data_IF_231668098894
#
_entry.id   IF_231668098894
#
_cell.length_a   1.000
_cell.length_b   1.000
_cell.length_c   1.000
_cell.angle_alpha   90.00
_cell.angle_beta   90.00
_cell.angle_gamma   90.00
#
_symmetry.space_group_name_H-M   'P 1'
#
loop_
_entity.id
_entity.type
_entity.pdbx_description
1 polymer ?
#
# COMPACT_ATOMS: atom_id res chain seq x y z
N UNK A 1 11.78 -23.79 -7.34
CA UNK A 1 10.31 -23.34 -6.57
C UNK A 1 9.30 -23.41 -7.25
N UNK A 2 8.03 -24.11 -6.64
CA UNK A 2 6.77 -24.55 -7.67
C UNK A 2 6.67 -23.51 -8.41
N UNK A 3 6.59 -23.58 -9.26
CA UNK A 3 5.87 -22.37 -10.54
C UNK A 3 4.37 -22.00 -10.60
N UNK A 4 4.58 -20.97 -10.67
CA UNK A 4 3.34 -19.91 -10.19
C UNK A 4 2.51 -19.84 -11.53
N UNK A 5 3.20 -20.67 -12.75
CA UNK A 5 2.39 -21.01 -13.57
C UNK A 5 0.93 -21.97 -13.38
N UNK A 6 0.74 -22.62 -12.30
CA UNK A 6 -0.56 -23.40 -11.85
C UNK A 6 -1.83 -23.15 -11.11
N UNK A 7 -1.65 -21.53 -10.87
CA UNK A 7 -2.85 -21.20 -10.01
C UNK A 7 -4.10 -21.46 -10.85
N UNK A 8 -5.34 -21.92 -10.73
CA UNK A 8 -6.75 -21.73 -11.06
C UNK A 8 -6.99 -21.30 -10.19
N UNK A 9 -8.58 -19.92 -10.75
CA UNK A 9 -9.06 -20.12 -9.73
C UNK A 9 -10.10 -21.05 -9.14
N UNK A 10 -10.96 -20.65 -8.26
CA UNK A 10 -11.89 -21.52 -7.55
C UNK A 10 -13.04 -21.65 -8.77
N UNK A 11 -14.01 -22.86 -8.53
CA UNK A 11 -14.84 -22.30 -9.71
C UNK A 11 -16.01 -21.33 -9.45
N UNK A 12 -16.36 -20.72 -10.47
CA UNK A 12 -16.84 -19.54 -10.37
C UNK A 12 -16.44 -18.54 -9.87
N UNK A 13 -15.13 -17.85 -9.37
CA UNK A 13 -14.61 -17.28 -9.39
C UNK A 13 -13.28 -17.20 -10.59
N UNK A 14 -13.70 -17.58 -12.18
CA UNK A 14 -12.98 -16.62 -13.18
C UNK A 14 -12.82 -15.75 -13.78
N UNK A 15 -14.22 -14.84 -13.08
CA UNK A 15 -14.10 -13.19 -13.70
C UNK A 15 -13.32 -12.59 -12.35
N UNK A 16 -12.67 -11.96 -13.59
CA UNK A 16 -12.06 -10.91 -12.31
C UNK A 16 -12.18 -9.64 -11.11
N UNK A 17 -13.11 -9.18 -11.71
CA UNK A 17 -13.71 -8.78 -10.80
C UNK A 17 -14.58 -8.72 -10.23
N UNK A 18 -15.00 -10.32 -10.17
CA UNK A 18 -15.35 -11.38 -8.89
C UNK A 18 -14.49 -11.55 -8.11
N UNK A 19 -13.38 -12.10 -8.45
CA UNK A 19 -12.32 -12.39 -7.92
C UNK A 19 -11.76 -11.16 -6.94
N UNK A 20 -11.49 -9.91 -7.68
CA UNK A 20 -10.94 -8.74 -6.90
C UNK A 20 -12.08 -8.32 -5.84
N UNK A 21 -13.32 -7.95 -5.99
CA UNK A 21 -14.48 -7.86 -5.26
C UNK A 21 -14.87 -9.43 -3.99
N UNK A 22 -14.99 -10.37 -4.24
CA UNK A 22 -14.79 -11.63 -3.23
C UNK A 22 -13.72 -11.53 -2.40
N UNK A 23 -12.54 -11.15 -3.00
CA UNK A 23 -11.27 -11.20 -2.08
C UNK A 23 -11.18 -10.21 -1.23
N UNK A 24 -11.76 -8.97 -1.58
CA UNK A 24 -11.89 -8.05 -0.72
C UNK A 24 -12.65 -7.92 0.48
N UNK A 25 -14.34 -8.60 0.04
CA UNK A 25 -15.36 -8.28 0.91
C UNK A 25 -15.57 -9.42 2.03
N UNK A 26 -15.40 -10.77 1.35
CA UNK A 26 -15.16 -12.58 1.57
C UNK A 26 -14.62 -12.44 2.98
N UNK A 27 -13.20 -12.18 2.73
CA UNK A 27 -12.33 -12.40 4.09
C UNK A 27 -13.19 -11.62 5.37
N UNK A 28 -13.75 -10.60 5.00
CA UNK A 28 -14.52 -9.54 6.38
C UNK A 28 -15.55 -10.52 6.53
N UNK A 29 -16.13 -11.45 6.13
CA UNK A 29 -17.42 -11.93 5.83
C UNK A 29 -17.16 -13.68 7.65
N UNK A 30 -15.94 -13.83 6.89
CA UNK A 30 -15.14 -15.25 7.13
C UNK A 30 -13.77 -14.81 7.93
N UNK A 31 -14.62 -14.66 9.51
CA UNK A 31 -13.11 -14.31 10.18
C UNK A 31 -12.37 -15.87 10.51
N UNK A 32 -10.82 -15.57 9.98
CA UNK A 32 -9.91 -16.73 10.00
C UNK A 32 -9.83 -17.39 11.56
N UNK A 33 -9.52 -18.30 11.88
CA UNK A 33 -9.67 -19.16 13.37
C UNK A 33 -8.10 -18.42 13.87
N UNK A 34 -7.26 -18.01 13.03
CA UNK A 34 -6.03 -17.64 14.37
C UNK A 34 -5.55 -16.43 13.94
N UNK A 35 -6.77 -15.52 13.43
CA UNK A 35 -6.77 -14.22 13.30
C UNK A 35 -6.22 -13.76 14.61
N UNK A 36 -7.10 -13.59 16.18
CA UNK A 36 -7.36 -13.43 17.55
C UNK A 36 -6.19 -13.47 18.17
N UNK A 37 -5.73 -15.09 17.58
CA UNK A 37 -4.16 -15.20 18.47
C UNK A 37 -3.35 -14.34 17.72
N UNK A 38 -3.38 -14.58 16.32
CA UNK A 38 -2.13 -13.37 15.77
C UNK A 38 -2.01 -12.04 16.19
N UNK A 39 -3.30 -11.46 16.03
CA UNK A 39 -3.58 -10.17 16.33
C UNK A 39 -3.26 -9.73 18.19
N UNK A 40 -3.33 -10.54 18.78
CA UNK A 40 -3.15 -10.62 20.36
C UNK A 40 -1.16 -10.82 20.62
N UNK A 41 -0.93 -11.44 19.86
CA UNK A 41 1.00 -11.64 19.70
C UNK A 41 1.38 -10.05 19.48
N UNK A 42 0.56 -9.67 18.22
CA UNK A 42 0.95 -8.40 17.56
C UNK A 42 1.58 -7.31 18.94
N UNK A 43 2.65 -6.72 18.53
CA UNK A 43 2.81 -5.21 19.81
C UNK A 43 2.70 -3.86 18.42
N UNK A 44 2.17 -3.02 19.04
CA UNK A 44 1.75 -1.67 18.44
C UNK A 44 2.59 -0.85 18.67
N UNK A 45 3.14 0.04 18.08
CA UNK A 45 4.63 0.70 17.98
C UNK A 45 4.10 2.26 17.22
N UNK A 46 4.45 3.49 17.47
CA UNK A 46 4.85 4.55 17.36
C UNK A 46 6.02 4.83 16.61
N UNK A 47 5.62 5.26 15.13
CA UNK A 47 7.15 5.67 14.96
C UNK A 47 6.79 7.13 14.33
N UNK A 48 8.10 8.08 14.99
CA UNK A 48 7.85 9.54 14.82
C UNK A 48 9.19 9.41 14.09
N UNK A 49 8.85 10.29 12.97
CA UNK A 49 9.67 10.64 11.67
C UNK A 49 9.56 11.85 11.05
N UNK A 50 10.54 12.41 10.96
CA UNK A 50 10.46 13.82 9.69
C UNK A 50 9.04 14.43 10.52
N UNK A 51 9.04 14.93 12.29
CA UNK A 51 7.61 15.68 12.58
C UNK A 51 6.20 15.06 12.23
N UNK A 52 7.03 13.65 12.00
CA UNK A 52 5.14 12.77 11.58
C UNK A 52 5.04 11.44 12.02
N UNK A 53 4.04 11.51 13.17
CA UNK A 53 3.55 10.09 13.17
C UNK A 53 2.62 9.29 12.96
N UNK A 54 3.27 8.18 12.31
CA UNK A 54 3.10 6.71 11.77
C UNK A 54 2.71 5.44 12.74
N UNK A 55 2.21 4.61 12.45
CA UNK A 55 2.17 3.54 13.21
C UNK A 55 2.06 1.97 12.78
N UNK A 56 2.98 1.32 13.36
CA UNK A 56 2.99 -0.09 12.88
C UNK A 56 2.91 -1.31 14.02
N UNK A 57 2.51 -1.92 13.24
CA UNK A 57 2.14 -3.62 14.24
C UNK A 57 3.35 -4.67 13.91
N UNK A 58 3.78 -4.93 15.14
CA UNK A 58 5.05 -6.07 15.20
C UNK A 58 4.62 -7.53 15.15
N UNK A 59 4.92 -7.83 14.61
CA UNK A 59 4.86 -9.74 14.91
C UNK A 59 6.27 -10.33 15.13
N UNK A 60 6.86 -10.28 16.33
CA UNK A 60 8.14 -11.07 16.25
C UNK A 60 7.89 -12.41 16.34
N UNK A 61 8.95 -13.03 16.02
CA UNK A 61 9.59 -14.36 15.71
C UNK A 61 9.78 -14.91 17.02
N UNK A 62 10.33 -15.65 17.39
CA UNK A 62 11.13 -16.87 18.77
C UNK A 62 12.64 -16.06 18.32
N UNK A 63 12.89 -16.33 17.33
CA UNK A 63 14.28 -16.01 17.40
C UNK A 63 14.72 -14.78 17.09
N UNK A 64 15.75 -13.62 17.81
CA UNK A 64 15.28 -12.46 17.66
C UNK A 64 16.53 -11.89 16.70
N UNK A 65 17.36 -12.63 15.50
CA UNK A 65 17.81 -12.86 14.66
C UNK A 65 16.85 -13.31 12.73
N UNK A 66 15.99 -13.90 13.04
CA UNK A 66 14.89 -13.89 12.75
C UNK A 66 15.11 -13.17 11.39
N UNK A 67 14.61 -13.41 10.07
CA UNK A 67 14.53 -12.18 8.76
C UNK A 67 13.21 -11.40 9.16
N UNK A 68 12.95 -10.41 8.91
CA UNK A 68 12.12 -9.09 9.29
C UNK A 68 11.53 -8.79 7.81
N UNK A 69 10.51 -8.62 7.36
CA UNK A 69 9.38 -8.20 6.64
C UNK A 69 8.51 -7.27 6.78
N UNK A 70 8.97 -5.79 6.08
CA UNK A 70 8.11 -5.07 6.85
C UNK A 70 7.23 -4.63 5.19
N UNK A 71 6.15 -4.54 5.70
CA UNK A 71 5.11 -5.17 4.91
C UNK A 71 3.62 -3.52 4.53
N UNK A 72 3.72 -3.60 3.52
CA UNK A 72 2.92 -1.55 3.30
C UNK A 72 2.05 -1.75 2.23
N UNK A 73 0.94 -1.36 3.28
CA UNK A 73 -0.55 -1.53 2.61
C UNK A 73 -0.60 -0.65 1.27
N UNK A 74 -1.78 -1.65 0.38
CA UNK A 74 -2.27 -0.71 -0.66
C UNK A 74 -2.72 0.89 -0.46
N UNK A 75 -3.61 1.61 -1.13
CA UNK A 75 -4.34 3.33 -1.06
C UNK A 75 -5.44 2.92 0.00
N UNK A 76 -5.99 3.22 0.58
CA UNK A 76 -7.20 3.42 1.86
C UNK A 76 -7.02 1.96 2.36
N UNK A 77 -5.67 1.29 2.58
CA UNK A 77 -5.53 0.34 2.99
C UNK A 77 -5.29 0.59 4.97
N UNK A 78 -4.64 -0.56 5.29
CA UNK A 78 -3.64 0.07 7.15
C UNK A 78 -2.88 -1.46 7.40
N UNK A 79 -2.56 -1.25 8.30
CA UNK A 79 -1.76 -2.77 8.62
C UNK A 79 -2.94 -3.66 9.35
N UNK A 80 -4.07 -3.82 9.30
CA UNK A 80 -5.28 -4.51 9.56
C UNK A 80 -6.06 -5.02 8.32
N UNK A 81 -5.50 -4.51 7.24
CA UNK A 81 -6.63 -5.03 6.25
C UNK A 81 -6.40 -6.52 5.69
N UNK A 82 -7.31 -6.70 5.43
CA UNK A 82 -7.21 -8.66 4.87
C UNK A 82 -6.17 -9.41 4.61
N UNK A 83 -5.69 -8.66 3.38
CA UNK A 83 -4.58 -9.22 2.60
C UNK A 83 -3.24 -8.93 3.37
N UNK A 84 -3.40 -8.03 4.02
CA UNK A 84 -1.68 -7.69 4.78
C UNK A 84 -1.46 -9.17 5.92
N UNK A 85 -3.21 -8.72 6.38
CA UNK A 85 -2.93 -10.03 7.77
C UNK A 85 -2.59 -11.39 7.41
N UNK A 86 -3.33 -11.77 6.42
CA UNK A 86 -2.97 -12.86 5.86
C UNK A 86 -1.23 -13.08 5.45
N UNK A 87 -0.85 -12.31 4.57
CA UNK A 87 0.68 -12.55 4.13
C UNK A 87 1.09 -12.27 5.39
N UNK A 88 1.25 -11.93 6.34
CA UNK A 88 2.17 -11.39 7.72
C UNK A 88 2.02 -12.74 8.06
N UNK A 89 0.58 -13.21 8.61
CA UNK A 89 0.52 -14.40 9.34
C UNK A 89 1.45 -15.66 8.64
N UNK A 90 1.22 -15.88 7.19
CA UNK A 90 1.68 -16.61 6.15
C UNK A 90 3.16 -16.57 6.20
N UNK A 91 3.82 -15.22 6.50
CA UNK A 91 5.52 -15.41 6.38
C UNK A 91 5.60 -15.60 8.31
N UNK A 92 5.11 -14.89 9.15
CA UNK A 92 5.39 -15.30 10.59
C UNK A 92 5.50 -16.62 11.02
N UNK A 93 4.16 -17.76 10.10
CA UNK A 93 4.61 -19.40 10.07
C UNK A 93 5.64 -19.69 9.45
N UNK A 94 6.27 -19.10 8.65
CA UNK A 94 7.26 -19.33 8.25
C UNK A 94 8.71 -18.94 8.71
N UNK A 95 8.44 -18.78 10.33
CA UNK A 95 9.57 -18.12 11.27
C UNK A 95 9.99 -16.52 11.10
N UNK A 96 9.71 -16.15 10.07
CA UNK A 96 9.71 -14.26 9.80
C UNK A 96 9.40 -13.65 10.96
N UNK A 97 9.90 -12.73 10.91
CA UNK A 97 9.27 -11.10 11.78
C UNK A 97 8.65 -10.38 10.72
N UNK A 98 7.42 -9.99 11.38
CA UNK A 98 6.90 -9.22 10.86
C UNK A 98 6.30 -7.69 10.81
N UNK A 99 6.39 -6.32 9.96
CA UNK A 99 6.16 -5.24 10.54
C UNK A 99 5.30 -4.85 9.48
N UNK A 100 3.82 -4.39 9.74
CA UNK A 100 2.95 -4.06 8.87
C UNK A 100 2.65 -2.45 9.21
N UNK A 101 3.52 -1.65 8.25
CA UNK A 101 3.06 -0.62 8.64
C UNK A 101 1.53 0.36 8.04
N UNK A 102 1.49 1.17 8.98
CA UNK A 102 0.22 2.37 8.80
C UNK A 102 1.10 3.45 7.83
N UNK A 103 0.77 3.97 7.12
CA UNK A 103 1.08 4.97 6.49
C UNK A 103 0.07 6.04 6.79
N UNK A 104 0.43 7.18 7.06
CA UNK A 104 0.25 8.77 7.18
C UNK A 104 -1.52 8.84 6.54
N UNK A 105 -2.83 8.84 7.87
CA UNK A 105 -3.62 9.01 7.63
C UNK A 105 -4.75 7.88 7.20
N UNK A 106 -4.09 6.43 7.15
CA UNK A 106 -4.89 5.90 6.80
C UNK A 106 -4.99 4.46 8.37
N UNK A 107 -6.03 3.70 8.39
CA UNK A 107 -5.98 2.63 9.75
C UNK A 107 -6.70 3.05 10.64
N UNK A 108 -7.59 4.52 10.64
CA UNK A 108 -8.12 5.28 11.60
C UNK A 108 -6.82 6.42 12.40
N UNK A 109 -5.68 6.28 11.75
CA UNK A 109 -4.55 7.39 11.83
C UNK A 109 -4.75 9.32 11.66
N UNK A 110 -5.97 9.70 10.89
CA UNK A 110 -5.88 10.62 10.26
C UNK A 110 -5.93 12.20 11.59
N UNK A 111 -6.31 11.35 12.85
CA UNK A 111 -6.13 12.48 13.48
C UNK A 111 -4.36 12.68 14.28
N UNK A 112 -3.38 11.64 14.25
CA UNK A 112 -2.52 11.84 14.01
C UNK A 112 -1.29 13.14 13.81
N UNK A 113 -1.78 13.58 12.76
CA UNK A 113 -1.04 14.66 11.87
C UNK A 113 -1.76 15.14 11.58
N UNK A 114 -1.53 17.16 10.90
CA UNK A 114 -2.35 17.87 10.62
C UNK A 114 -2.27 17.84 9.34
N UNK A 115 -0.75 17.62 8.57
CA UNK A 115 -0.87 17.11 7.01
C UNK A 115 -1.43 16.00 6.19
N UNK A 116 -2.22 16.09 5.42
CA UNK A 116 -2.75 15.24 4.46
C UNK A 116 -1.87 14.55 3.98
N UNK A 117 -2.16 13.28 3.97
CA UNK A 117 -1.21 12.05 2.63
C UNK A 117 -1.30 12.13 1.60
N UNK A 118 0.07 12.12 0.80
CA UNK A 118 -0.39 12.51 -0.87
C UNK A 118 0.48 10.87 -0.92
N UNK A 119 0.63 9.95 -1.92
CA UNK A 119 1.20 9.09 -2.50
C UNK A 119 2.76 9.62 -3.13
N UNK A 120 3.09 10.68 -2.93
CA UNK A 120 4.47 11.30 -3.56
C UNK A 120 5.32 11.16 -2.48
N UNK A 121 5.31 11.29 -0.88
CA UNK A 121 5.44 10.72 0.33
C UNK A 121 6.69 9.73 0.51
N UNK A 122 7.81 10.03 -0.59
CA UNK A 122 8.79 8.84 -0.24
C UNK A 122 9.50 8.84 1.26
N UNK A 123 10.38 10.23 1.31
CA UNK A 123 11.15 10.30 2.08
C UNK A 123 10.70 9.77 3.53
N UNK A 124 9.38 9.77 3.54
CA UNK A 124 8.49 9.64 5.26
C UNK A 124 8.81 8.05 4.88
N UNK A 125 8.48 7.73 4.01
CA UNK A 125 8.11 6.39 3.95
C UNK A 125 9.89 5.52 4.29
N UNK A 126 10.54 6.10 3.65
CA UNK A 126 12.40 5.78 3.45
C UNK A 126 12.41 5.58 5.30
N UNK A 127 12.18 7.29 6.13
CA UNK A 127 12.60 7.37 7.17
C UNK A 127 11.61 6.43 7.97
N UNK A 128 10.96 6.06 7.95
CA UNK A 128 9.88 5.02 8.34
C UNK A 128 10.24 3.65 8.42
N UNK A 129 11.07 3.12 7.38
CA UNK A 129 11.49 1.72 6.83
C UNK A 129 12.91 2.08 7.94
N UNK A 130 13.91 3.29 8.07
CA UNK A 130 15.03 3.14 8.69
C UNK A 130 14.65 2.88 10.01
N UNK A 131 13.94 3.60 10.60
CA UNK A 131 13.59 3.53 12.00
C UNK A 131 13.13 2.02 12.29
N UNK A 132 12.16 1.79 11.63
CA UNK A 132 12.02 0.06 11.90
C UNK A 132 13.26 -0.58 11.83
N UNK A 133 14.27 -0.52 10.91
CA UNK A 133 14.99 -1.46 10.74
C UNK A 133 16.37 -1.49 11.84
N UNK A 134 16.52 0.09 12.77
CA UNK A 134 16.73 -0.01 13.65
C UNK A 134 16.54 -1.13 14.88
N UNK A 135 15.18 -1.38 15.18
CA UNK A 135 14.76 -2.38 15.99
C UNK A 135 15.52 -3.51 15.58
N UNK A 136 15.60 -3.87 14.50
CA UNK A 136 16.52 -5.20 14.21
C UNK A 136 17.98 -5.49 13.35
N UNK A 137 19.06 -4.56 14.26
CA UNK A 137 20.43 -4.81 13.73
C UNK A 137 21.22 -5.77 13.13
N UNK A 138 20.54 -7.38 13.82
CA UNK A 138 21.28 -8.46 13.19
C UNK A 138 20.89 -9.56 12.17
N UNK A 139 19.16 -8.80 11.88
CA UNK A 139 18.86 -9.30 11.11
C UNK A 139 18.36 -9.00 9.65
N UNK A 140 18.16 -10.02 8.54
CA UNK A 140 18.06 -9.53 7.23
C UNK A 140 16.65 -8.57 6.98
N UNK A 141 16.48 -7.74 6.69
CA UNK A 141 15.61 -6.68 6.50
C UNK A 141 14.48 -7.29 4.24
N UNK A 142 13.62 -7.63 4.46
CA UNK A 142 12.88 -7.39 3.50
C UNK A 142 11.46 -6.73 3.41
N UNK A 143 11.04 -6.18 1.66
CA UNK A 143 10.25 -5.37 1.72
C UNK A 143 9.45 -5.70 0.80
N UNK A 144 7.65 -6.16 1.40
CA UNK A 144 6.48 -6.12 0.64
C UNK A 144 5.42 -5.10 0.49
N UNK A 145 5.11 -4.72 -0.50
CA UNK A 145 4.06 -3.71 -0.91
C UNK A 145 2.92 -3.91 -1.65
N UNK A 146 2.03 -3.54 -1.23
CA UNK A 146 0.56 -4.22 -2.34
C UNK A 146 0.67 -2.70 -3.03
N UNK A 147 -0.02 -2.90 -3.75
CA UNK A 147 -0.57 -1.51 -5.34
C UNK A 147 0.09 -0.59 -4.91
N UNK A 148 -0.76 0.64 -4.34
CA UNK A 148 0.36 1.74 -3.75
C UNK A 148 1.36 1.22 -3.02
N UNK A 149 1.38 0.80 -2.19
CA UNK A 149 2.25 0.22 -1.13
C UNK A 149 3.51 -0.87 -2.20
N UNK A 150 3.07 -1.21 -2.61
CA UNK A 150 3.98 -1.94 -4.21
C UNK A 150 4.82 -1.28 -4.98
N UNK A 151 4.34 0.21 -5.11
CA UNK A 151 4.78 1.43 -5.61
C UNK A 151 5.73 2.14 -4.66
N UNK A 152 5.57 2.48 -3.63
CA UNK A 152 6.55 2.95 -2.29
C UNK A 152 6.90 1.63 -2.22
N UNK A 153 7.35 0.31 -1.93
CA UNK A 153 8.07 -0.82 -1.90
C UNK A 153 9.46 -0.50 -2.88
N UNK A 154 8.79 -0.33 -4.47
CA UNK A 154 10.02 -0.14 -5.58
C UNK A 154 10.82 0.80 -5.23
N UNK A 155 10.20 2.02 -4.95
CA UNK A 155 10.76 3.55 -4.49
C UNK A 155 11.62 2.97 -3.28
N UNK A 156 11.41 2.52 -2.36
CA UNK A 156 12.29 2.54 -1.54
C UNK A 156 13.38 1.49 -1.51
N UNK A 157 13.31 0.21 -2.50
CA UNK A 157 14.38 -0.30 -3.08
C UNK A 157 15.38 0.52 -3.70
N UNK A 158 15.02 1.71 -4.66
CA UNK A 158 16.39 2.33 -4.71
C UNK A 158 17.14 3.62 -3.42
N UNK A 159 16.24 3.79 -2.77
CA UNK A 159 16.88 4.61 -1.77
C UNK A 159 17.77 3.60 -0.38
N UNK A 160 17.13 2.06 -0.35
CA UNK A 160 17.34 1.04 0.29
C UNK A 160 17.94 -0.38 -0.62
N UNK A 161 19.13 -0.24 -1.14
CA UNK A 161 19.65 -1.29 -2.33
C UNK A 161 19.70 -2.37 -1.93
N UNK A 162 19.79 -2.75 -0.79
CA UNK A 162 20.65 -4.00 0.11
C UNK A 162 19.15 -4.75 0.26
N UNK A 163 17.78 -4.25 0.41
CA UNK A 163 16.75 -4.79 0.81
C UNK A 163 16.19 -5.74 -0.42
N UNK A 164 15.59 -7.21 0.53
CA UNK A 164 14.76 -7.77 -1.03
C UNK A 164 13.32 -7.16 -1.04
N UNK A 165 13.15 -7.02 -2.12
CA UNK A 165 11.78 -6.64 -2.43
C UNK A 165 10.98 -7.31 -3.02
N UNK A 166 9.70 -7.42 -2.70
CA UNK A 166 8.82 -8.25 -3.24
C UNK A 166 7.49 -6.87 -3.24
N UNK A 167 6.93 -6.10 -4.47
CA UNK A 167 6.08 -5.45 -4.74
C UNK A 167 4.60 -6.69 -5.37
N UNK A 168 3.62 -6.31 -5.44
CA UNK A 168 2.05 -7.45 -5.46
C UNK A 168 1.74 -6.29 -5.94
N UNK A 169 1.05 -6.28 -7.49
CA UNK A 169 0.53 -5.28 -8.12
C UNK A 169 0.36 -4.31 -7.84
N UNK A 170 2.27 -3.74 -8.63
CA UNK A 170 2.62 -2.58 -8.11
C UNK A 170 1.88 -1.25 -9.12
N UNK A 171 1.24 -0.01 -8.46
CA UNK A 171 0.92 0.84 -9.39
C UNK A 171 1.94 1.54 -9.98
N UNK A 172 2.87 0.95 -11.07
CA UNK A 172 3.47 1.51 -11.93
C UNK A 172 3.29 3.19 -12.70
N UNK A 173 1.93 3.10 -13.52
CA UNK A 173 1.37 4.08 -13.84
C UNK A 173 0.47 4.73 -13.06
N UNK A 174 0.79 5.49 -12.26
CA UNK A 174 -0.21 6.32 -11.39
C UNK A 174 -1.68 7.09 -12.12
N UNK A 175 -1.69 7.76 -13.37
CA UNK A 175 -2.40 8.30 -13.82
C UNK A 175 -3.27 6.88 -14.16
N UNK A 176 -2.27 6.21 -15.13
CA UNK A 176 -3.39 5.51 -15.82
C UNK A 176 -4.57 4.05 -14.56
N UNK A 177 -3.70 3.99 -13.36
CA UNK A 177 -4.55 3.39 -12.30
C UNK A 177 -5.75 4.32 -11.95
N UNK A 178 -5.36 5.16 -11.74
CA UNK A 178 -6.84 6.45 -11.70
C UNK A 178 -7.67 6.37 -12.38
N UNK A 179 -7.44 6.33 -13.92
CA UNK A 179 -7.75 6.07 -14.84
C UNK A 179 -8.66 5.16 -14.89
N UNK A 180 -8.10 3.74 -14.34
CA UNK A 180 -8.56 2.40 -14.96
C UNK A 180 -9.64 2.49 -13.65
N UNK A 181 -9.52 2.72 -12.44
CA UNK A 181 -10.70 2.99 -11.35
C UNK A 181 -11.54 3.99 -11.43
N UNK A 182 -11.22 5.02 -12.20
CA UNK A 182 -12.45 6.02 -12.25
C UNK A 182 -13.41 5.30 -13.72
N UNK A 183 -12.75 4.14 -14.48
CA UNK A 183 -13.79 3.52 -15.83
C UNK A 183 -14.48 2.65 -15.46
N UNK A 184 -14.89 2.44 -13.62
CA UNK A 184 -15.30 1.29 -13.06
C UNK A 184 -16.13 2.19 -12.08
N UNK A 185 -17.55 2.15 -12.20
CA UNK A 185 -18.45 2.26 -11.01
C UNK A 185 -18.18 1.55 -9.62
N UNK A 186 -18.40 0.31 -10.23
CA UNK A 186 -18.47 -0.35 -8.36
C UNK A 186 -16.74 0.26 -7.98
N UNK A 187 -15.43 0.02 -8.38
CA UNK A 187 -14.37 0.46 -8.26
C UNK A 187 -14.51 2.12 -7.66
N UNK A 188 -14.72 2.73 -8.65
CA UNK A 188 -15.03 4.07 -8.26
C UNK A 188 -15.63 4.43 -7.22
N UNK A 189 -16.93 3.98 -7.00
CA UNK A 189 -17.88 3.96 -5.70
C UNK A 189 -16.87 3.93 -4.33
N UNK A 190 -16.55 2.48 -4.47
CA UNK A 190 -15.43 1.60 -3.34
C UNK A 190 -14.32 2.59 -2.93
N UNK A 191 -13.82 3.34 -3.68
CA UNK A 191 -12.42 4.11 -3.46
C UNK A 191 -12.85 5.53 -2.77
N UNK A 192 -13.79 5.91 -3.56
CA UNK A 192 -14.75 7.41 -3.05
C UNK A 192 -15.06 7.07 -1.70
N UNK A 193 -15.68 6.27 -1.76
CA UNK A 193 -16.73 6.07 -0.51
C UNK A 193 -15.45 6.14 0.68
N UNK A 194 -14.61 5.20 0.56
CA UNK A 194 -13.17 5.23 1.83
C UNK A 194 -12.79 6.29 2.19
N UNK A 195 -12.15 6.86 0.77
CA UNK A 195 -11.13 8.39 0.73
C UNK A 195 -12.63 9.41 1.53
N UNK A 196 -14.34 9.54 1.10
CA UNK A 196 -14.25 10.65 1.90
C UNK A 196 -14.81 10.51 3.27
N UNK A 197 -14.42 8.74 3.93
CA UNK A 197 -14.69 8.83 5.21
C UNK A 197 -13.42 9.23 5.62
N UNK A 198 -12.28 8.94 5.11
CA UNK A 198 -11.24 9.41 5.75
C UNK A 198 -10.95 10.99 5.84
N UNK A 199 -11.36 11.99 4.64
CA UNK A 199 -11.62 13.50 4.64
C UNK A 199 -12.45 14.08 5.93
N UNK A 200 -13.76 13.01 6.29
CA UNK A 200 -14.81 13.21 7.38
C UNK A 200 -13.95 12.97 8.71
N UNK A 201 -12.65 11.94 8.82
CA UNK A 201 -12.18 12.03 9.85
C UNK A 201 -11.20 12.82 10.00
N UNK A 202 -10.66 13.33 9.10
CA UNK A 202 -9.40 14.22 9.13
C UNK A 202 -10.52 15.83 9.32
N UNK A 203 -11.56 16.07 8.89
CA UNK A 203 -11.57 17.41 9.20
C UNK A 203 -12.23 17.54 10.73
N UNK A 204 -12.60 16.24 11.16
CA UNK A 204 -12.97 15.85 12.82
C UNK A 204 -11.77 16.56 13.79
N UNK A 205 -10.88 15.80 13.35
CA UNK A 205 -9.68 16.03 14.32
C UNK A 205 -9.62 17.26 13.75
N UNK A 206 -9.45 18.38 12.59
CA UNK A 206 -8.49 19.44 12.75
C UNK A 206 -9.44 20.36 11.87
N UNK A 207 -10.38 20.75 12.62
CA UNK A 207 -11.58 21.55 11.96
C UNK A 207 -11.56 23.02 11.27
N UNK A 208 -10.94 23.17 12.34
CA UNK A 208 -9.77 24.48 11.86
C UNK A 208 -9.10 24.59 10.37
N UNK A 209 -8.68 23.61 10.25
CA UNK A 209 -7.23 23.15 9.22
C UNK A 209 -8.56 22.70 7.65
N UNK A 210 -9.54 22.24 8.02
CA UNK A 210 -10.04 21.45 6.93
C UNK A 210 -11.60 21.63 7.05
N UNK A 211 -12.31 21.88 5.03
CA UNK A 211 -13.33 22.13 4.61
C UNK A 211 -13.00 21.28 3.89
N UNK A 212 -13.56 20.05 3.53
CA UNK A 212 -13.76 19.11 2.53
C UNK A 212 -15.38 19.24 2.12
N UNK A 213 -16.22 19.81 2.17
CA UNK A 213 -17.58 20.74 1.89
C UNK A 213 -17.51 20.52 0.51
N UNK A 214 -16.72 21.35 -0.20
CA UNK A 214 -16.64 21.36 -1.54
C UNK A 214 -16.32 20.29 -2.14
N UNK A 215 -15.79 18.72 -1.81
CA UNK A 215 -15.41 17.59 -2.47
C UNK A 215 -16.35 16.94 -2.27
N UNK A 216 -17.36 17.13 -1.40
CA UNK A 216 -18.95 16.14 -1.42
C UNK A 216 -19.60 15.68 -2.54
N UNK A 217 -19.85 17.07 -3.44
CA UNK A 217 -20.36 16.73 -4.91
C UNK A 217 -19.84 16.49 -5.72
N UNK A 218 -18.76 16.11 -5.81
CA UNK A 218 -18.03 15.73 -6.97
C UNK A 218 -17.84 13.90 -7.06
N UNK A 219 -18.22 13.75 -8.16
CA UNK A 219 -18.74 11.58 -8.30
C UNK A 219 -17.85 11.50 -9.37
N UNK A 220 -16.48 12.19 -9.80
CA UNK A 220 -15.50 11.37 -10.62
C UNK A 220 -14.01 11.77 -9.15
N UNK A 221 -13.69 10.38 -9.41
CA UNK A 221 -12.19 9.98 -8.31
C UNK A 221 -10.99 10.87 -9.36
N UNK A 222 -11.27 11.37 -10.61
CA UNK A 222 -9.84 12.10 -11.21
C UNK A 222 -10.27 13.57 -10.93
N UNK A 223 -11.51 14.19 -10.68
CA UNK A 223 -11.62 15.96 -10.45
C UNK A 223 -11.34 15.49 -8.91
N UNK A 224 -11.89 14.76 -8.51
CA UNK A 224 -11.34 14.92 -6.92
C UNK A 224 -9.74 14.79 -6.58
N UNK A 225 -9.34 14.04 -7.32
CA UNK A 225 -7.29 14.29 -7.23
C UNK A 225 -7.43 15.24 -7.52
N UNK A 226 -7.48 15.90 -8.89
CA UNK A 226 -7.06 17.35 -9.48
C UNK A 226 -7.87 18.35 -8.17
N UNK A 227 -8.74 18.53 -7.65
CA UNK A 227 -8.78 19.40 -6.45
C UNK A 227 -8.23 19.21 -5.38
N UNK A 228 -7.82 17.58 -4.94
CA UNK A 228 -7.59 17.48 -3.52
C UNK A 228 -5.79 18.19 -3.84
N UNK A 229 -5.33 17.63 -5.26
CA UNK A 229 -3.35 17.85 -5.49
C UNK A 229 -3.47 19.32 -5.73
N UNK A 230 -4.47 20.29 -6.40
CA UNK A 230 -3.99 21.69 -6.26
C UNK A 230 -4.26 22.25 -4.85
N UNK A 231 -5.38 21.98 -3.97
CA UNK A 231 -5.35 22.60 -2.62
C UNK A 231 -4.66 22.40 -1.24
N UNK A 232 -3.90 21.09 -1.27
CA UNK A 232 -3.99 20.09 -0.28
C UNK A 232 -2.46 19.75 -0.33
N UNK A 233 -1.74 19.76 -1.49
CA UNK A 233 -0.06 19.21 -1.81
C UNK A 233 0.38 20.85 -2.36
N UNK A 234 1.71 20.59 -2.10
CA UNK A 234 2.64 21.48 -3.07
C UNK A 234 2.73 21.14 -4.41
N UNK A 235 1.73 20.17 -5.51
CA UNK A 235 2.33 19.90 -6.99
C UNK A 235 0.85 21.17 -7.22
N UNK A 236 1.21 21.85 -8.25
CA UNK A 236 0.16 22.67 -8.92
C UNK A 236 -0.64 22.20 -10.11
N UNK A 237 0.07 21.23 -10.61
CA UNK A 237 -0.53 20.89 -11.28
C UNK A 237 -0.32 18.75 -11.11
N UNK A 238 -1.44 18.38 -11.58
CA UNK A 238 -1.65 16.64 -11.49
C UNK A 238 -0.81 16.24 -12.03
N UNK A 239 -0.64 16.41 -13.31
CA UNK A 239 0.41 15.36 -13.59
C UNK A 239 1.88 15.69 -13.08
N UNK A 240 2.31 16.71 -12.36
CA UNK A 240 3.59 17.06 -11.76
C UNK A 240 3.61 15.86 -10.52
N UNK A 241 2.38 16.17 -10.21
CA UNK A 241 1.91 14.81 -8.78
C UNK A 241 2.44 13.61 -9.60
N UNK A 242 1.74 12.97 -10.38
CA UNK A 242 1.34 11.70 -10.75
C UNK A 242 3.09 11.88 -11.56
N UNK A 243 3.71 11.95 -11.61
CA UNK A 243 5.23 11.91 -12.17
C UNK A 243 5.82 12.15 -11.16
N UNK A 244 5.98 12.16 -10.19
CA UNK A 244 6.43 12.62 -8.61
C UNK A 244 6.71 10.81 -8.05
N UNK A 245 5.80 9.84 -8.70
CA UNK A 245 5.57 8.47 -8.53
C UNK A 245 5.23 7.92 -9.29
N UNK A 246 5.27 8.33 -10.49
CA UNK A 246 5.25 7.22 -12.01
C UNK A 246 6.58 6.06 -11.74
N UNK A 247 6.30 5.04 -11.80
CA UNK A 247 7.73 3.98 -11.88
C UNK A 247 8.12 3.63 -13.61
N UNK A 248 7.14 4.19 -14.79
CA UNK A 248 7.94 3.82 -15.93
C UNK A 248 9.35 4.51 -16.60
N UNK A 249 9.68 3.88 -17.54
CA UNK A 249 10.71 4.13 -18.46
C UNK A 249 12.07 4.05 -17.83
N UNK A 250 12.84 4.78 -17.36
CA UNK A 250 14.21 4.75 -16.63
C UNK A 250 13.96 4.80 -14.45
N UNK A 251 12.79 4.96 -14.22
CA UNK A 251 12.57 5.11 -12.99
C UNK A 251 12.92 3.93 -12.17
N UNK A 252 13.26 2.80 -12.35
CA UNK A 252 13.57 1.65 -11.90
C UNK A 252 14.54 1.37 -12.27
N UNK A 253 15.71 2.03 -13.16
CA UNK A 253 17.22 1.65 -13.33
C UNK A 253 17.96 1.38 -12.02
N UNK A 254 18.45 -0.01 -12.45
CA UNK A 254 19.17 0.08 -10.92
C UNK A 254 18.66 -0.50 -9.31
N UNK A 255 17.26 -0.69 -9.78
CA UNK A 255 16.48 -1.53 -8.58
C UNK A 255 16.52 -2.84 -9.02
N UNK A 256 16.33 -4.11 -7.89
CA UNK A 256 16.71 -5.36 -8.00
C UNK A 256 15.41 -5.66 -7.08
N UNK A 257 13.79 -5.79 -7.74
CA UNK A 257 12.65 -6.47 -7.21
C UNK A 257 11.88 -7.58 -7.58
N UNK A 258 11.34 -7.97 -6.83
CA UNK A 258 10.50 -9.05 -7.71
C UNK A 258 9.10 -8.46 -7.61
N UNK A 259 8.00 -8.80 -9.28
CA UNK A 259 7.17 -8.36 -9.15
C UNK A 259 6.29 -9.57 -9.10
N UNK A 260 4.74 -9.38 -8.35
CA UNK A 260 4.14 -10.23 -8.37
C UNK A 260 3.05 -10.03 -8.72
N UNK A 261 2.46 -10.18 -10.08
CA UNK A 261 1.34 -9.16 -10.91
C UNK A 261 -0.08 -10.22 -11.23
N UNK A 262 -0.89 -10.37 -11.68
CA UNK A 262 -2.34 -10.76 -12.00
C UNK A 262 -2.28 -10.15 -13.13
N UNK A 263 -2.44 -11.54 -14.19
CA UNK A 263 -2.66 -11.13 -16.21
C UNK A 263 -3.99 -10.74 -16.37
N UNK A 264 -4.64 -10.66 -15.78
CA UNK A 264 -6.34 -10.37 -15.59
C UNK A 264 -6.74 -9.33 -14.31
N UNK A 265 -5.24 -8.67 -13.97
CA UNK A 265 -5.94 -7.56 -13.24
C UNK A 265 -6.89 -6.30 -13.58
N UNK A 266 -7.89 -5.84 -13.13
CA UNK A 266 -8.83 -4.94 -13.74
C UNK A 266 -7.99 -3.73 -13.40
N UNK A 267 -7.88 -3.78 -12.48
CA UNK A 267 -7.29 -1.95 -11.38
C UNK A 267 -5.34 -1.57 -12.23
N UNK A 268 -4.91 -2.47 -12.38
CA UNK A 268 -3.52 -2.15 -12.90
C UNK A 268 -3.34 -3.31 -14.12
N UNK A 269 -3.12 -3.21 -15.43
CA UNK A 269 -3.22 -3.72 -16.23
C UNK A 269 -2.02 -4.49 -16.58
N UNK A 270 -1.63 -5.98 -17.39
CA UNK A 270 -0.39 -6.31 -17.30
C UNK A 270 0.98 -5.55 -18.11
N UNK A 271 0.20 -4.50 -18.78
CA UNK A 271 0.73 -3.61 -20.03
C UNK A 271 1.53 -2.84 -18.82
N UNK A 272 1.27 -2.92 -17.36
CA UNK A 272 1.96 -1.79 -16.81
C UNK A 272 3.41 -2.65 -16.40
N UNK A 273 3.86 -3.62 -16.67
CA UNK A 273 5.03 -4.43 -16.42
C UNK A 273 5.84 -4.78 -17.70
N UNK A 274 5.54 -4.38 -18.91
CA UNK A 274 6.06 -4.99 -20.41
C UNK A 274 7.28 -4.49 -20.21
N UNK A 275 7.87 -3.43 -20.01
CA UNK A 275 8.77 -2.17 -20.18
C UNK A 275 10.00 -1.86 -18.76
N UNK A 276 9.99 -3.07 -18.14
CA UNK A 276 10.47 -2.89 -16.82
C UNK A 276 11.82 -3.19 -17.03
N UNK A 277 12.96 -2.69 -16.33
CA UNK A 277 14.45 -3.06 -16.60
C UNK A 277 14.58 -4.45 -16.09
N UNK A 278 15.55 -5.06 -16.61
CA UNK A 278 15.71 -6.41 -16.61
C UNK A 278 16.64 -7.15 -14.55
N UNK A 279 16.76 -6.11 -14.59
CA UNK A 279 16.63 -6.23 -12.85
C UNK A 279 15.32 -6.48 -12.39
N UNK A 280 14.43 -6.16 -12.75
CA UNK A 280 13.03 -6.17 -12.28
C UNK A 280 12.34 -7.71 -12.96
N UNK A 281 12.37 -8.68 -12.03
CA UNK A 281 11.45 -9.92 -12.55
C UNK A 281 10.38 -9.74 -12.03
N UNK A 282 9.72 -10.53 -12.89
CA UNK A 282 8.07 -9.84 -12.95
C UNK A 282 7.22 -11.89 -13.81
#
# INVERSE_FOLDING_TARGET
>A
MPSLSSFQPALGLSNPNVQTIVSSVGRKLFKPSWLDSFLAQSEHRDIHVMGQHLTAQYSRASQADAPVVIIIHGWLGSADSSYVLSSAQALHDQGFQVVRLTLRDHGNTAHLNEGLFHSAMTDEVVAAAQFIMEDFPESRVGLMGFSMGGNFALRLAKHLPKLTTLAICPAISPAHTVEQIGSSLIYQKYFMGKWRALWEQKQRAFPESYDFSALAGHSSIQILTEIFIADHTQFARIEDYYAAYDLRGDALMGVEATILAAKDDPIIPPEHYRDLPASIEV
#
